data_IF_256572908233
#
_entry.id   IF_256572908233
#
_cell.length_a   1.000
_cell.length_b   1.000
_cell.length_c   1.000
_cell.angle_alpha   90.00
_cell.angle_beta   90.00
_cell.angle_gamma   90.00
#
_symmetry.space_group_name_H-M   'P 1'
#
loop_
_entity.id
_entity.type
_entity.pdbx_description
1 polymer ?
#
# COMPACT_ATOMS: atom_id res chain seq x y z
N UNK A 1 -12.34 -1.27 -17.18
CA UNK A 1 -10.87 -0.11 -17.47
C UNK A 1 -9.67 0.05 -16.31
N UNK A 2 -8.36 -0.25 -15.91
CA UNK A 2 -7.88 -0.19 -14.93
C UNK A 2 -7.39 1.73 -14.71
N UNK A 3 -7.21 2.12 -13.57
CA UNK A 3 -6.15 3.62 -13.59
C UNK A 3 -5.23 3.63 -14.68
N UNK A 4 -4.89 4.78 -14.53
CA UNK A 4 -3.84 5.19 -15.96
C UNK A 4 -2.43 4.71 -15.19
N UNK A 5 -2.20 4.67 -13.62
CA UNK A 5 -1.07 4.58 -12.87
C UNK A 5 -0.65 3.45 -12.24
N UNK A 6 -1.94 2.05 -12.79
CA UNK A 6 -1.75 0.74 -11.91
C UNK A 6 -0.82 0.06 -12.60
N UNK A 7 -0.59 0.13 -13.33
CA UNK A 7 0.87 -0.60 -13.55
C UNK A 7 1.91 0.33 -13.01
N UNK A 8 2.83 1.39 -13.02
CA UNK A 8 3.82 2.12 -12.80
C UNK A 8 3.80 1.76 -10.85
N UNK A 9 2.31 2.13 -10.40
CA UNK A 9 2.65 1.74 -9.03
C UNK A 9 2.93 0.59 -8.54
N UNK A 10 2.41 -0.25 -9.47
CA UNK A 10 2.69 -1.92 -8.85
C UNK A 10 4.13 -1.70 -8.92
N UNK A 11 5.04 -1.37 -10.15
CA UNK A 11 6.23 -1.19 -10.13
C UNK A 11 7.34 -0.99 -9.40
N UNK A 12 6.90 0.22 -9.20
CA UNK A 12 7.25 0.77 -7.86
C UNK A 12 7.24 0.20 -6.47
N UNK A 13 5.91 0.01 -6.45
CA UNK A 13 5.89 -0.61 -4.80
C UNK A 13 6.53 -2.01 -5.41
N UNK A 14 6.89 -3.32 -6.42
CA UNK A 14 7.56 -3.97 -6.38
C UNK A 14 9.38 -3.70 -6.53
N UNK A 15 9.38 -2.57 -6.84
CA UNK A 15 10.74 -2.00 -6.19
C UNK A 15 11.31 -1.69 -4.91
N UNK A 16 9.96 -1.30 -4.61
CA UNK A 16 10.79 -1.01 -2.88
C UNK A 16 10.94 -2.33 -2.21
N UNK A 17 10.81 -3.48 -2.34
CA UNK A 17 11.65 -4.30 -2.00
C UNK A 17 12.52 -4.47 -2.41
N UNK A 18 13.51 -4.08 -3.10
CA UNK A 18 15.08 -4.00 -3.26
C UNK A 18 15.80 -3.43 -2.25
N UNK A 19 17.21 -3.94 -2.19
CA UNK A 19 17.92 -2.96 -1.50
C UNK A 19 18.21 -1.96 -2.19
N UNK A 20 18.14 -0.94 -1.07
CA UNK A 20 18.26 0.48 -1.48
C UNK A 20 18.96 0.93 -2.72
N UNK A 21 20.13 0.32 -2.44
CA UNK A 21 21.26 0.64 -3.53
C UNK A 21 20.84 0.62 -5.26
N UNK A 22 19.78 -0.28 -5.20
CA UNK A 22 19.28 -0.96 -6.54
C UNK A 22 18.22 -0.13 -6.64
N UNK A 23 17.11 0.31 -5.63
CA UNK A 23 16.15 0.88 -6.15
C UNK A 23 16.15 1.89 -7.10
N UNK A 24 17.33 2.90 -6.99
CA UNK A 24 17.37 3.99 -8.26
C UNK A 24 17.52 3.66 -9.30
N UNK A 25 18.17 2.15 -9.55
CA UNK A 25 18.21 1.93 -10.71
C UNK A 25 17.17 1.37 -11.41
N UNK A 26 16.28 0.70 -10.91
CA UNK A 26 15.20 0.28 -10.74
C UNK A 26 13.63 0.88 -11.49
N UNK A 27 13.31 2.09 -10.66
CA UNK A 27 12.64 2.94 -10.91
C UNK A 27 12.79 3.77 -11.84
N UNK A 28 14.23 3.80 -12.22
CA UNK A 28 14.15 4.44 -13.38
C UNK A 28 13.60 3.59 -14.91
N UNK A 29 13.67 2.71 -14.63
CA UNK A 29 12.97 1.74 -15.78
C UNK A 29 12.14 1.60 -16.11
N UNK A 30 11.06 2.52 -15.01
CA UNK A 30 9.62 2.55 -14.97
C UNK A 30 9.50 4.36 -15.34
N UNK A 31 10.59 5.02 -15.67
CA UNK A 31 10.39 6.32 -15.76
C UNK A 31 10.36 7.45 -14.77
N UNK A 32 10.48 6.87 -13.33
CA UNK A 32 10.70 7.62 -12.15
C UNK A 32 12.24 7.96 -11.78
N UNK A 33 12.65 8.78 -11.30
CA UNK A 33 13.93 9.31 -10.87
C UNK A 33 13.90 9.43 -8.99
N UNK A 34 14.44 8.47 -8.49
CA UNK A 34 14.46 8.56 -7.31
C UNK A 34 15.04 9.88 -6.44
N UNK A 35 14.29 9.67 -5.16
CA UNK A 35 14.96 11.33 -4.95
C UNK A 35 14.98 10.81 -3.18
N UNK A 36 14.24 9.89 -2.08
CA UNK A 36 14.77 9.64 -1.51
C UNK A 36 13.97 8.14 -0.15
N UNK A 37 14.68 7.80 0.23
CA UNK A 37 14.05 6.76 1.02
C UNK A 37 14.15 6.99 2.86
N UNK A 38 13.20 5.74 3.67
CA UNK A 38 13.63 6.39 5.00
C UNK A 38 13.32 4.88 5.30
N UNK A 39 14.33 4.74 6.09
CA UNK A 39 14.35 2.96 6.81
C UNK A 39 14.20 3.16 8.04
N UNK A 40 13.01 2.58 8.96
CA UNK A 40 12.92 2.74 10.11
C UNK A 40 12.91 1.46 11.06
N UNK A 41 13.70 0.60 10.23
CA UNK A 41 13.20 -0.22 10.94
C UNK A 41 12.54 -1.30 10.06
N UNK A 42 11.37 -1.99 10.32
CA UNK A 42 10.34 -2.75 10.22
C UNK A 42 9.22 -1.61 9.07
N UNK A 43 9.41 -0.38 8.95
CA UNK A 43 8.92 0.55 8.57
C UNK A 43 9.56 1.90 7.41
N UNK A 44 8.91 1.67 6.27
CA UNK A 44 9.95 1.79 5.30
C UNK A 44 9.00 2.12 4.02
N UNK A 45 9.99 3.15 3.46
CA UNK A 45 9.30 4.22 1.98
C UNK A 45 10.75 4.77 1.54
N UNK A 46 9.77 4.77 0.01
CA UNK A 46 10.34 5.59 -1.03
C UNK A 46 10.09 6.91 -1.81
N UNK A 47 10.40 7.53 -1.52
CA UNK A 47 10.06 8.71 -2.74
C UNK A 47 10.84 8.68 -4.14
N UNK A 48 9.67 8.71 -5.30
CA UNK A 48 10.02 9.09 -6.67
C UNK A 48 9.47 9.96 -7.49
N UNK A 49 9.89 10.57 -8.40
CA UNK A 49 9.33 11.16 -8.94
C UNK A 49 9.81 11.25 -10.52
N UNK A 50 8.72 11.69 -11.61
CA UNK A 50 8.62 11.99 -12.96
C UNK A 50 8.41 13.63 -13.11
N UNK A 51 8.40 13.75 -14.43
CA UNK A 51 7.95 15.48 -14.64
C UNK A 51 6.62 15.94 -14.79
N UNK A 52 5.66 14.85 -14.16
CA UNK A 52 4.05 15.24 -13.97
C UNK A 52 3.83 14.74 -12.44
N UNK A 53 4.28 14.26 -11.53
CA UNK A 53 4.15 13.88 -9.73
C UNK A 53 5.04 13.64 -8.95
N UNK A 54 4.75 13.02 -7.94
CA UNK A 54 5.17 12.79 -6.86
C UNK A 54 4.78 11.35 -6.03
N UNK A 55 5.58 10.20 -6.37
CA UNK A 55 4.99 9.01 -5.88
C UNK A 55 5.82 8.87 -4.03
N UNK A 56 5.08 9.07 -3.15
CA UNK A 56 5.26 7.92 -2.22
C UNK A 56 5.17 6.41 -2.16
N UNK A 57 5.79 5.67 -2.19
CA UNK A 57 5.46 3.92 -2.19
C UNK A 57 6.00 3.74 -0.48
N UNK A 58 5.31 3.54 0.01
CA UNK A 58 5.17 2.74 1.06
C UNK A 58 5.58 0.72 1.16
N UNK A 59 6.92 0.54 1.39
CA UNK A 59 6.72 -0.66 1.70
C UNK A 59 6.19 -2.00 2.62
N UNK A 60 5.57 -2.50 2.57
CA UNK A 60 4.65 -3.87 3.30
C UNK A 60 6.14 -5.15 3.57
N UNK A 61 5.62 -5.96 4.47
CA UNK A 61 6.40 -6.78 4.41
C UNK A 61 6.01 -8.15 3.65
N UNK A 62 7.10 -8.88 3.82
CA UNK A 62 7.05 -10.42 2.87
C UNK A 62 6.78 -11.18 3.37
N UNK A 63 5.84 -11.57 2.99
CA UNK A 63 4.88 -12.92 3.78
C UNK A 63 5.29 -14.25 3.34
N UNK A 64 5.92 -15.24 4.90
CA UNK A 64 6.05 -16.54 4.37
C UNK A 64 4.99 -17.41 4.87
N UNK A 65 5.02 -18.75 4.64
CA UNK A 65 3.83 -19.50 4.94
C UNK A 65 3.60 -19.13 6.86
N UNK A 66 4.80 -19.44 7.33
CA UNK A 66 5.06 -19.51 9.10
C UNK A 66 4.38 -17.71 9.24
N UNK A 67 5.10 -16.85 8.59
CA UNK A 67 4.39 -15.31 8.86
C UNK A 67 2.91 -15.19 9.01
N UNK A 68 1.96 -16.01 7.89
CA UNK A 68 0.86 -15.85 7.32
C UNK A 68 0.29 -16.76 8.83
N UNK A 69 0.57 -17.53 9.52
CA UNK A 69 -0.21 -18.09 10.45
C UNK A 69 0.22 -17.53 11.76
N UNK A 70 1.14 -17.12 11.94
CA UNK A 70 1.59 -16.06 12.93
C UNK A 70 0.60 -14.60 12.95
N UNK A 71 0.15 -14.04 11.51
CA UNK A 71 -0.63 -13.12 11.52
C UNK A 71 -2.08 -13.42 11.84
N UNK A 72 -2.25 -14.66 11.66
CA UNK A 72 -3.72 -14.95 11.14
C UNK A 72 -3.98 -15.43 13.02
N UNK A 73 -2.92 -15.66 13.73
CA UNK A 73 -2.67 -15.82 15.32
C UNK A 73 -3.09 -14.29 15.61
N UNK A 74 -2.37 -13.46 15.85
CA UNK A 74 -2.35 -12.12 16.35
C UNK A 74 -2.96 -11.08 15.00
N UNK A 75 -3.92 -11.51 15.12
CA UNK A 75 -4.67 -10.73 13.80
C UNK A 75 -5.67 -8.49 14.83
N UNK A 76 -4.73 -8.72 15.39
CA UNK A 76 -4.73 -6.71 16.43
C UNK A 76 -6.07 -6.25 16.88
N UNK A 77 -6.20 -5.28 17.19
CA UNK A 77 -7.26 -5.03 17.75
C UNK A 77 -7.76 -3.70 16.79
N UNK A 78 -8.70 -3.49 16.61
CA UNK A 78 -8.84 -1.38 15.89
C UNK A 78 -8.66 -0.50 17.39
N UNK A 79 -7.92 0.04 17.64
CA UNK A 79 -7.50 1.14 18.34
C UNK A 79 -7.90 2.30 17.80
N UNK A 80 -7.68 3.70 19.09
CA UNK A 80 -7.93 4.85 18.08
C UNK A 80 -6.48 5.20 18.03
N UNK A 81 -6.08 5.98 17.17
CA UNK A 81 -4.76 6.43 16.15
C UNK A 81 -5.11 8.10 16.30
N UNK A 82 -3.54 8.65 15.40
CA UNK A 82 -4.04 9.78 15.15
C UNK A 82 -4.63 11.04 13.94
N UNK A 83 -5.77 10.05 13.78
CA UNK A 83 -6.57 10.67 12.66
C UNK A 83 -8.16 9.82 13.09
N UNK A 84 -8.80 9.69 11.89
CA UNK A 84 -10.77 9.77 12.45
C UNK A 84 -11.01 7.85 13.01
N UNK A 85 -11.33 7.15 13.45
CA UNK A 85 -12.20 6.45 13.98
C UNK A 85 -10.90 5.42 14.08
N UNK A 86 -11.33 4.16 14.11
CA UNK A 86 -10.16 2.90 14.58
C UNK A 86 -9.30 1.95 13.86
N UNK A 87 -7.91 1.99 13.97
CA UNK A 87 -7.50 1.29 12.85
C UNK A 87 -6.28 -0.17 13.68
N UNK A 88 -6.15 -0.78 13.04
CA UNK A 88 -5.75 -1.88 13.65
C UNK A 88 -4.06 -1.93 14.18
N UNK A 89 -3.76 -2.05 15.36
CA UNK A 89 -2.67 -1.84 16.47
C UNK A 89 -1.67 -1.71 15.32
N UNK A 90 -1.30 -2.77 14.50
CA UNK A 90 -0.03 -3.17 14.15
C UNK A 90 0.45 -2.49 13.17
N UNK A 91 -0.49 -1.68 12.05
CA UNK A 91 -0.36 -0.94 11.28
C UNK A 91 -0.32 0.64 12.22
N UNK A 92 -0.94 0.65 12.76
CA UNK A 92 -0.68 2.37 13.58
C UNK A 92 1.14 2.51 14.51
N UNK A 93 1.49 1.31 14.99
CA UNK A 93 2.79 0.86 14.74
C UNK A 93 3.61 1.28 13.94
N UNK A 94 3.47 0.63 13.25
CA UNK A 94 4.40 0.68 11.66
C UNK A 94 4.39 2.34 11.13
N UNK A 95 3.23 3.00 11.08
CA UNK A 95 2.97 4.22 10.63
C UNK A 95 3.82 5.15 11.55
N UNK A 96 3.33 5.32 13.07
CA UNK A 96 3.56 6.40 13.92
C UNK A 96 5.44 6.64 13.52
N UNK A 97 6.40 5.39 13.52
CA UNK A 97 7.52 5.13 13.22
C UNK A 97 8.50 5.91 12.08
N UNK A 98 7.38 6.27 11.13
CA UNK A 98 8.20 7.07 10.03
C UNK A 98 7.32 8.17 9.50
N UNK A 99 6.02 8.36 10.20
CA UNK A 99 4.90 9.30 9.21
C UNK A 99 5.22 10.83 9.30
N UNK A 100 5.91 10.80 10.47
CA UNK A 100 6.25 12.73 11.07
C UNK A 100 7.33 12.63 10.14
N UNK A 101 8.74 12.14 10.04
CA UNK A 101 10.10 12.62 9.24
C UNK A 101 9.45 12.27 7.35
N UNK A 102 8.60 11.05 7.07
CA UNK A 102 8.54 11.13 5.69
C UNK A 102 7.17 13.01 5.47
N UNK A 103 6.86 13.18 6.04
CA UNK A 103 5.44 14.46 5.86
C UNK A 103 5.93 15.16 5.94
N UNK A 104 7.16 15.57 7.17
CA UNK A 104 8.16 16.78 7.34
C UNK A 104 8.78 17.46 5.57
N UNK A 105 9.24 16.23 5.20
CA UNK A 105 9.70 16.34 3.70
C UNK A 105 8.74 16.21 2.82
N UNK A 106 7.53 15.57 2.81
CA UNK A 106 6.71 16.21 1.62
C UNK A 106 6.53 17.30 1.69
N UNK A 107 5.70 17.82 2.74
CA UNK A 107 5.17 19.11 3.17
C UNK A 107 6.07 20.01 2.25
N UNK A 108 7.33 19.95 2.04
CA UNK A 108 7.88 20.96 1.52
C UNK A 108 8.59 20.83 -0.32
N UNK A 109 7.66 20.00 -0.71
CA UNK A 109 7.75 19.43 -2.56
C UNK A 109 6.05 20.08 -2.72
N UNK A 110 6.63 20.54 -4.39
CA UNK A 110 5.27 21.10 -5.19
C UNK A 110 4.60 19.72 -4.66
N UNK A 111 2.90 19.82 -4.99
CA UNK A 111 1.85 19.37 -5.44
C UNK A 111 1.98 19.12 -7.00
N UNK A 112 1.50 17.38 -7.45
CA UNK A 112 0.90 16.46 -7.00
C UNK A 112 1.70 15.36 -6.48
N UNK A 113 1.29 14.72 -5.74
CA UNK A 113 1.68 13.67 -4.89
C UNK A 113 0.69 12.52 -4.65
N UNK A 114 1.03 11.08 -5.30
CA UNK A 114 0.83 9.87 -5.21
C UNK A 114 1.27 8.98 -4.42
N UNK A 115 0.07 8.19 -3.72
CA UNK A 115 0.78 7.32 -2.56
C UNK A 115 0.71 5.92 -3.39
N UNK A 116 1.59 4.56 -3.00
CA UNK A 116 0.98 3.54 -3.25
C UNK A 116 1.73 2.78 -2.19
N UNK A 117 1.30 1.54 -2.19
CA UNK A 117 2.04 0.51 -1.62
C UNK A 117 1.30 -1.09 -1.64
N UNK A 118 2.37 -2.33 -1.32
CA UNK A 118 1.46 -3.30 -1.64
C UNK A 118 1.81 -4.25 -0.02
N UNK A 119 0.46 -4.99 -0.18
CA UNK A 119 0.96 -6.15 1.37
C UNK A 119 0.39 -4.81 2.12
N UNK A 120 0.88 -4.56 3.63
CA UNK A 120 1.13 -3.88 4.72
C UNK A 120 1.22 -2.36 4.43
N UNK A 121 2.21 -2.10 3.45
CA UNK A 121 2.86 -0.86 2.85
C UNK A 121 1.57 -0.55 2.28
N UNK A 122 0.49 -0.96 1.53
CA UNK A 122 -1.02 -0.26 1.02
C UNK A 122 -1.45 0.29 2.53
N UNK A 123 -1.60 -0.43 3.64
CA UNK A 123 -2.77 0.01 4.67
C UNK A 123 -1.56 1.21 5.21
N UNK A 124 -0.19 1.51 5.51
CA UNK A 124 0.62 2.35 5.45
C UNK A 124 -0.19 3.08 4.42
N UNK A 125 0.02 3.67 3.47
CA UNK A 125 -0.58 4.45 2.09
C UNK A 125 -1.45 5.55 2.53
N UNK A 126 -2.52 4.06 3.18
CA UNK A 126 -4.32 4.80 3.09
C UNK A 126 -3.97 5.52 4.43
N UNK A 127 -3.41 4.95 5.27
CA UNK A 127 -3.49 5.85 7.12
C UNK A 127 -2.82 7.14 6.65
N UNK A 128 -1.46 7.22 5.74
CA UNK A 128 -0.66 8.74 5.50
C UNK A 128 -1.81 9.42 4.86
N UNK A 129 -2.67 8.89 3.58
CA UNK A 129 -3.90 9.64 3.35
C UNK A 129 -5.26 10.03 3.93
N UNK A 130 -5.20 9.01 5.28
CA UNK A 130 -5.81 9.91 5.47
C UNK A 130 -6.01 10.85 7.15
N UNK A 131 -4.91 10.71 7.19
CA UNK A 131 -3.85 11.50 8.42
C UNK A 131 -3.48 13.36 7.62
N UNK A 132 -3.29 12.63 6.00
CA UNK A 132 -2.89 14.72 5.67
C UNK A 132 -3.64 14.24 4.15
N UNK A 133 -4.64 14.39 4.10
CA UNK A 133 -5.60 14.03 3.06
C UNK A 133 -5.79 15.59 1.87
N UNK A 134 -5.34 16.45 1.95
CA UNK A 134 -4.62 17.82 1.21
C UNK A 134 -3.61 17.60 0.46
N UNK A 135 -2.40 16.65 0.96
CA UNK A 135 -1.18 16.50 0.31
C UNK A 135 -1.11 15.48 -0.49
N UNK A 136 -2.23 14.36 -0.74
CA UNK A 136 -2.79 13.21 -1.38
C UNK A 136 -3.40 13.43 -2.37
N UNK A 137 -3.27 13.09 -3.59
CA UNK A 137 -4.20 13.16 -5.00
C UNK A 137 -4.85 11.86 -5.18
N UNK A 138 -4.44 10.22 -4.91
CA UNK A 138 -4.68 9.20 -4.76
C UNK A 138 -4.09 8.40 -4.24
N UNK A 139 -5.01 7.21 -3.57
CA UNK A 139 -3.89 5.90 -2.43
C UNK A 139 -4.35 4.48 -3.75
N UNK A 140 -3.24 4.43 -4.00
CA UNK A 140 -2.73 2.88 -4.86
C UNK A 140 -2.71 1.69 -3.95
N UNK A 141 -3.51 0.69 -3.89
CA UNK A 141 -3.24 -0.61 -2.95
C UNK A 141 -3.20 -2.01 -3.73
N UNK A 142 -2.15 -2.47 -3.94
CA UNK A 142 -2.00 -4.05 -3.84
C UNK A 142 -1.87 -4.95 -3.05
N UNK A 143 -3.10 -5.80 -2.61
CA UNK A 143 -3.29 -7.26 -1.76
C UNK A 143 -3.56 -6.59 -0.87
N UNK A 144 -3.82 -5.20 -0.28
CA UNK A 144 -3.79 -4.64 1.27
C UNK A 144 -4.81 -5.15 2.19
N UNK A 145 -4.93 -6.05 2.98
CA UNK A 145 -5.57 -6.14 4.35
C UNK A 145 -6.47 -5.30 4.46
N UNK A 146 -7.27 -5.48 5.50
CA UNK A 146 -8.24 -4.30 5.87
C UNK A 146 -7.93 -3.90 7.22
N UNK A 147 -7.99 -2.65 7.31
CA UNK A 147 -7.45 -1.71 7.98
C UNK A 147 -7.87 -1.24 9.50
N UNK A 148 -9.24 -0.43 8.74
CA UNK A 148 -9.84 0.27 10.10
C UNK A 148 -11.54 -0.13 10.33
N UNK A 149 -12.09 0.40 10.98
CA UNK A 149 -13.64 0.28 11.59
C UNK A 149 -14.35 1.41 10.09
N UNK A 150 -15.37 1.55 10.54
CA UNK A 150 -16.38 2.36 9.22
C UNK A 150 -15.86 3.92 9.14
N UNK A 151 -15.45 3.83 10.23
CA UNK A 151 -15.61 5.83 10.82
C UNK A 151 -14.08 5.94 9.91
N UNK A 152 -13.26 4.91 10.53
CA UNK A 152 -11.81 5.47 9.65
C UNK A 152 -12.11 5.32 7.97
N UNK A 153 -12.64 4.21 7.35
CA UNK A 153 -12.78 4.51 6.41
C UNK A 153 -14.12 5.48 5.76
N UNK A 154 -15.03 6.10 6.36
CA UNK A 154 -15.61 6.86 5.87
C UNK A 154 -14.34 8.56 5.66
N UNK A 155 -13.57 8.58 6.68
CA UNK A 155 -12.58 9.36 7.00
C UNK A 155 -11.62 9.99 4.97
N UNK A 156 -11.94 9.26 4.47
CA UNK A 156 -11.12 8.84 3.38
C UNK A 156 -11.82 9.56 2.07
N UNK A 157 -12.88 10.06 2.43
CA UNK A 157 -14.18 11.00 1.52
C UNK A 157 -13.27 11.73 0.37
N UNK A 158 -12.70 11.81 0.65
CA UNK A 158 -11.66 13.40 -0.04
C UNK A 158 -10.34 12.57 -1.22
N UNK A 159 -10.05 11.24 -0.72
CA UNK A 159 -9.23 10.98 -1.28
C UNK A 159 -8.97 9.38 -2.04
N UNK A 160 -9.39 9.59 -3.14
CA UNK A 160 -9.59 8.82 -3.75
C UNK A 160 -8.94 7.03 -3.74
N UNK A 161 -9.41 5.92 -3.13
CA UNK A 161 -8.14 5.12 -3.12
C UNK A 161 -8.75 3.55 -4.03
N UNK A 162 -7.57 3.92 -5.05
CA UNK A 162 -7.63 2.40 -5.92
C UNK A 162 -7.14 0.93 -5.57
N UNK A 163 -8.06 0.55 -5.01
CA UNK A 163 -7.41 -0.98 -4.58
C UNK A 163 -7.54 -1.81 -5.45
N UNK A 164 -6.33 -2.67 -5.75
CA UNK A 164 -6.51 -4.30 -6.79
C UNK A 164 -6.49 -5.37 -5.55
N UNK A 165 -7.35 -5.94 -6.37
CA UNK A 165 -7.15 -7.58 -5.58
C UNK A 165 -7.22 -8.01 -6.58
N UNK A 166 -6.05 -9.51 -6.49
CA UNK A 166 -5.76 -10.63 -7.10
C UNK A 166 -6.60 -11.75 -6.48
N UNK A 167 -7.01 -12.52 -7.25
CA UNK A 167 -7.98 -14.39 -6.98
C UNK A 167 -7.10 -14.83 -6.71
N UNK A 168 -7.49 -15.27 -5.40
CA UNK A 168 -7.04 -16.02 -4.29
C UNK A 168 -5.43 -15.22 -3.79
N UNK A 169 -5.88 -14.24 -3.33
CA UNK A 169 -4.67 -13.58 -2.26
C UNK A 169 -5.52 -13.80 -1.36
N UNK A 170 -4.75 -14.31 -0.12
CA UNK A 170 -5.52 -13.97 1.74
C UNK A 170 -5.61 -12.86 1.70
N UNK A 171 -4.63 -12.03 1.59
CA UNK A 171 -4.11 -10.84 2.23
C UNK A 171 -5.49 -9.83 2.19
N UNK A 172 -6.05 -9.71 1.57
CA UNK A 172 -7.85 -8.49 1.52
C UNK A 172 -8.70 -9.19 2.34
N UNK A 173 -8.51 -10.24 2.35
CA UNK A 173 -9.42 -11.15 3.69
C UNK A 173 -9.30 -11.19 5.05
N UNK A 174 -8.05 -10.81 5.44
CA UNK A 174 -7.80 -10.37 6.64
C UNK A 174 -7.58 -8.97 7.39
N UNK A 175 -7.48 -8.92 8.15
CA UNK A 175 -8.84 -9.39 9.15
C UNK A 175 -9.93 -9.59 9.08
N UNK A 176 -10.33 -10.59 9.49
CA UNK A 176 -12.05 -10.85 9.30
C UNK A 176 -12.96 -9.50 9.47
N UNK A 177 -14.12 -9.86 8.61
CA UNK A 177 -14.56 -8.56 8.90
C UNK A 177 -15.87 -8.46 9.70
N UNK A 178 -16.16 -9.71 10.48
CA UNK A 178 -16.93 -9.76 11.45
C UNK A 178 -16.43 -9.44 12.66
N UNK A 179 -15.34 -8.70 13.04
CA UNK A 179 -14.74 -7.93 13.59
C UNK A 179 -14.89 -6.47 13.67
N UNK A 180 -15.15 -5.85 12.54
CA UNK A 180 -15.30 -4.37 12.48
C UNK A 180 -14.22 -3.87 11.37
N UNK A 181 -13.39 -4.80 11.37
CA UNK A 181 -12.48 -4.34 10.16
C UNK A 181 -12.91 -4.13 8.65
N UNK A 182 -12.42 -3.31 7.59
CA UNK A 182 -13.01 -3.03 6.66
C UNK A 182 -11.82 -2.86 5.61
N UNK A 183 -12.04 -2.96 4.79
CA UNK A 183 -10.83 -2.43 3.35
C UNK A 183 -11.21 -0.81 3.46
N UNK A 184 -10.12 -0.25 2.96
CA UNK A 184 -10.01 1.18 2.70
C UNK A 184 -10.09 0.93 0.90
N UNK A 185 -11.23 1.23 0.01
CA UNK A 185 -11.47 1.80 -1.58
C UNK A 185 -12.70 2.66 -1.66
N UNK A 186 -12.14 3.11 -2.77
CA UNK A 186 -13.20 4.06 -3.48
C UNK A 186 -13.63 3.00 -4.61
N UNK A 187 -12.70 2.63 -5.09
CA UNK A 187 -12.86 1.67 -6.54
C UNK A 187 -12.34 0.65 -6.38
N UNK A 188 -12.73 -0.41 -6.61
CA UNK A 188 -12.11 -1.81 -6.57
C UNK A 188 -11.45 -2.81 -8.03
N UNK A 189 -10.65 -2.97 -8.08
CA UNK A 189 -10.18 -3.53 -9.54
C UNK A 189 -9.44 -5.08 -8.87
N UNK A 190 -10.81 -5.82 -9.61
CA UNK A 190 -10.69 -7.43 -9.22
C UNK A 190 -9.71 -7.62 -10.45
N UNK A 191 -8.48 -8.59 -10.08
CA UNK A 191 -7.29 -8.81 -11.13
C UNK A 191 -6.64 -10.44 -10.87
N UNK A 192 -6.85 -11.01 -12.13
CA UNK A 192 -6.55 -12.68 -11.93
C UNK A 192 -5.09 -13.01 -12.35
N UNK A 193 -4.12 -13.26 -12.00
CA UNK A 193 -2.47 -13.43 -12.42
C UNK A 193 -2.59 -14.38 -13.26
N UNK A 194 -3.37 -15.19 -12.96
CA UNK A 194 -3.25 -16.89 -12.97
C UNK A 194 -2.48 -17.94 -12.33
N UNK A 195 -2.04 -18.89 -12.46
CA UNK A 195 -1.40 -19.79 -12.50
C UNK A 195 -1.86 -20.29 -11.14
N UNK A 196 -0.23 -21.09 -10.70
CA UNK A 196 -0.59 -22.44 -9.20
C UNK A 196 -0.58 -21.50 -8.09
N UNK A 197 -2.38 -21.94 -7.46
CA UNK A 197 -2.73 -21.50 -6.23
C UNK A 197 -2.10 -22.21 -4.73
N UNK A 198 -1.05 -21.14 -3.93
CA UNK A 198 -1.01 -21.93 -3.17
C UNK A 198 -1.05 -20.63 -2.00
N UNK A 199 -0.68 -20.92 -0.48
CA UNK A 199 -1.03 -20.26 0.61
C UNK A 199 -1.06 -18.67 0.47
N UNK A 200 0.42 -18.57 -0.13
CA UNK A 200 1.02 -16.97 -0.55
C UNK A 200 1.34 -16.45 -2.39
N UNK A 201 0.77 -17.30 -3.04
CA UNK A 201 1.55 -17.40 -3.92
C UNK A 201 0.40 -16.53 -5.03
N UNK A 202 -0.29 -16.02 -4.65
CA UNK A 202 -1.25 -14.84 -5.56
C UNK A 202 -0.94 -13.86 -4.82
N UNK A 203 0.02 -13.62 -3.60
CA UNK A 203 -0.07 -12.32 -2.91
C UNK A 203 1.15 -11.36 -3.54
N UNK A 204 1.87 -12.18 -4.09
CA UNK A 204 3.22 -11.60 -4.21
C UNK A 204 2.62 -10.22 -5.37
N UNK A 205 3.42 -8.80 -5.40
CA UNK A 205 3.52 -7.81 -6.23
C UNK A 205 3.64 -8.39 -7.74
N UNK A 206 5.03 -9.02 -7.82
CA UNK A 206 4.86 -9.65 -9.10
C UNK A 206 3.52 -10.58 -9.85
N UNK A 207 2.81 -10.99 -9.34
CA UNK A 207 1.46 -11.63 -9.35
C UNK A 207 0.78 -10.13 -9.99
N UNK A 208 0.34 -9.49 -9.32
CA UNK A 208 -0.17 -7.94 -9.21
C UNK A 208 0.08 -7.56 -10.79
N UNK A 209 1.36 -7.04 -11.13
CA UNK A 209 1.95 -6.32 -12.16
C UNK A 209 1.65 -7.39 -13.19
N UNK A 210 2.03 -8.59 -13.43
CA UNK A 210 1.58 -9.69 -14.25
C UNK A 210 -0.15 -9.86 -14.60
N UNK A 211 -0.89 -9.74 -13.60
CA UNK A 211 -2.20 -9.56 -14.06
C UNK A 211 -2.92 -7.86 -14.45
N UNK A 212 -1.85 -6.90 -14.20
CA UNK A 212 -2.55 -5.77 -15.03
C UNK A 212 -2.04 -5.87 -16.27
N UNK A 213 -0.73 -6.30 -16.75
CA UNK A 213 -0.17 -6.37 -17.62
C UNK A 213 -0.60 -7.55 -18.65
N UNK A 214 -1.75 -8.12 -18.14
CA UNK A 214 -2.65 -9.26 -19.23
C UNK A 214 -3.65 -8.19 -19.81
N UNK A 215 -3.86 -6.90 -19.14
CA UNK A 215 -5.56 -6.23 -19.23
C UNK A 215 -6.52 -7.74 -18.35
N UNK A 216 -7.01 -7.47 -17.32
CA UNK A 216 -7.80 -8.65 -17.10
C UNK A 216 -9.30 -8.67 -17.55
N UNK A 217 -9.77 -9.82 -17.79
CA UNK A 217 -10.73 -10.67 -18.50
C UNK A 217 -12.06 -9.73 -17.71
#
# INVERSE_FOLDING_TARGET
MLPKHSLAFAQLSNAAYLPWDQVRYEVLKYGYNYIQHWDHGESQAVLVCNEEHYVLVFRGTEFTIGSVRDILSNLGTLEPWAGTGQVHTGYISHFNRIRDIVHNYIAQLPLPVYVAGHSMGGALAVLYAAWKPFSVISVYTYGTPRIGDREFISSLDKVPVEAHINSFDFAPHIPLSIRGFLRAATNTFHLDSGGWIGPVTRHSIRRYIKAIKKGTI
#
